data_IF_805486341803
#
_entry.id   IF_805486341803
#
_cell.length_a   1.000
_cell.length_b   1.000
_cell.length_c   1.000
_cell.angle_alpha   90.00
_cell.angle_beta   90.00
_cell.angle_gamma   90.00
#
_symmetry.space_group_name_H-M   'P 1'
#
loop_
_entity.id
_entity.type
_entity.pdbx_description
1 polymer ?
#
# COMPACT_ATOMS: atom_id res chain seq x y z
N UNK A 1 -5.28 7.34 28.64
CA UNK A 1 -6.15 7.68 27.06
C UNK A 1 -5.12 7.70 25.66
N UNK A 2 -3.86 8.37 25.93
CA UNK A 2 -2.51 8.33 25.05
C UNK A 2 -2.47 6.90 24.29
N UNK A 3 -2.29 5.95 25.48
CA UNK A 3 -2.17 4.69 25.17
C UNK A 3 -3.56 4.33 24.33
N UNK A 4 -4.40 3.68 24.79
CA UNK A 4 -5.42 3.29 23.30
C UNK A 4 -5.24 4.10 22.32
N UNK A 5 -5.18 5.41 22.19
CA UNK A 5 -5.24 6.08 20.97
C UNK A 5 -4.16 5.48 20.26
N UNK A 6 -2.93 4.95 20.79
CA UNK A 6 -1.91 4.78 19.75
C UNK A 6 -1.58 3.06 19.90
N UNK A 7 -2.61 1.93 20.57
CA UNK A 7 -3.04 1.15 20.00
C UNK A 7 -3.63 0.73 18.90
N UNK A 8 -4.97 1.70 19.25
CA UNK A 8 -5.83 1.92 18.29
C UNK A 8 -5.38 2.31 16.54
N UNK A 9 -4.43 3.44 16.77
CA UNK A 9 -3.45 3.49 15.74
C UNK A 9 -3.14 2.33 14.67
N UNK A 10 -1.98 1.61 15.79
CA UNK A 10 -1.04 0.05 15.35
C UNK A 10 -2.57 -0.77 14.90
N UNK A 11 -3.31 -1.03 15.36
CA UNK A 11 -4.05 -2.14 14.96
C UNK A 11 -4.94 -1.26 14.06
N UNK A 12 -5.31 0.11 13.58
CA UNK A 12 -5.50 0.15 12.09
C UNK A 12 -4.46 0.12 11.04
N UNK A 13 -3.16 0.09 11.53
CA UNK A 13 -2.44 0.62 10.41
C UNK A 13 -1.93 -1.69 10.38
N UNK A 14 -2.04 -2.22 11.38
CA UNK A 14 -1.89 -4.07 11.20
C UNK A 14 -3.51 -4.45 10.06
N UNK A 15 -4.24 -3.53 10.21
CA UNK A 15 -5.24 -4.21 9.09
C UNK A 15 -5.40 -3.81 7.88
N UNK A 16 -5.08 -2.73 7.74
CA UNK A 16 -4.43 -1.90 6.20
C UNK A 16 -3.80 -2.55 5.96
N UNK A 17 -2.67 -3.26 6.35
CA UNK A 17 -1.48 -3.79 5.78
C UNK A 17 -1.97 -5.29 5.36
N UNK A 18 -3.03 -5.74 6.68
CA UNK A 18 -3.73 -7.12 5.89
C UNK A 18 -4.13 -7.15 4.34
N UNK A 19 -5.15 -5.68 4.68
CA UNK A 19 -5.96 -5.54 3.73
C UNK A 19 -5.06 -5.22 2.02
N UNK A 20 -4.09 -4.27 2.40
CA UNK A 20 -3.20 -4.16 1.12
C UNK A 20 -2.40 -5.54 0.39
N UNK A 21 -2.18 -6.30 1.47
CA UNK A 21 -1.55 -7.65 1.20
C UNK A 21 -2.24 -8.60 0.53
N UNK A 22 -3.85 -8.72 0.63
CA UNK A 22 -4.72 -9.84 0.31
C UNK A 22 -4.48 -9.14 -1.21
N UNK A 23 -4.59 -7.78 -1.42
CA UNK A 23 -4.69 -7.49 -3.05
C UNK A 23 -3.71 -7.10 -3.58
N UNK A 24 -2.36 -7.33 -2.94
CA UNK A 24 -1.07 -7.34 -3.83
C UNK A 24 -1.14 -8.41 -4.14
N UNK A 25 -0.89 -9.49 -3.56
CA UNK A 25 -0.41 -10.65 -3.39
C UNK A 25 -1.47 -11.29 -4.30
N UNK A 26 -2.62 -11.15 -4.53
CA UNK A 26 -3.64 -11.63 -6.01
C UNK A 26 -3.45 -10.86 -7.43
N UNK A 27 -3.60 -9.46 -7.36
CA UNK A 27 -2.90 -8.68 -8.43
C UNK A 27 -2.03 -8.89 -8.84
N UNK A 28 -0.98 -9.14 -8.34
CA UNK A 28 0.67 -9.15 -8.67
C UNK A 28 0.89 -10.93 -9.82
N UNK A 29 0.64 -11.91 -9.11
CA UNK A 29 0.43 -12.42 -10.06
C UNK A 29 -0.69 -12.64 -11.10
N UNK A 30 -1.67 -12.18 -10.79
CA UNK A 30 -3.14 -12.29 -12.24
C UNK A 30 -2.09 -11.67 -13.13
N UNK A 31 -1.86 -10.16 -12.60
CA UNK A 31 -1.33 -9.07 -14.17
C UNK A 31 0.08 -9.79 -14.44
N UNK A 32 0.86 -10.65 -13.94
CA UNK A 32 2.25 -11.12 -14.50
C UNK A 32 2.07 -12.14 -15.29
N UNK A 33 1.16 -12.96 -15.25
CA UNK A 33 0.91 -14.80 -14.92
C UNK A 33 0.01 -14.96 -15.91
N UNK A 34 -1.76 -13.93 -15.65
CA UNK A 34 -2.56 -14.61 -15.72
C UNK A 34 -3.41 -15.64 -14.64
N UNK A 35 -2.62 -15.96 -13.66
CA UNK A 35 -3.16 -16.86 -12.77
C UNK A 35 -2.43 -16.48 -11.58
N UNK A 36 -3.14 -17.34 -10.78
CA UNK A 36 -2.76 -16.97 -9.19
C UNK A 36 -2.68 -18.55 -8.45
N UNK A 37 -1.18 -19.08 -8.02
CA UNK A 37 -1.63 -20.06 -7.58
C UNK A 37 -1.39 -20.04 -5.83
N UNK A 38 -1.47 -20.97 -5.39
CA UNK A 38 -1.63 -20.78 -3.51
C UNK A 38 -0.36 -20.32 -3.20
N UNK A 39 0.78 -21.07 -3.85
CA UNK A 39 1.77 -21.00 -3.42
C UNK A 39 2.12 -19.55 -3.25
N UNK A 40 2.25 -19.22 -4.67
CA UNK A 40 2.40 -17.38 -5.06
C UNK A 40 1.73 -16.14 -4.35
N UNK A 41 0.73 -16.87 -3.91
CA UNK A 41 -0.10 -16.03 -2.77
C UNK A 41 0.75 -15.84 -1.55
N UNK A 42 0.55 -17.25 -0.88
CA UNK A 42 0.66 -16.46 0.53
C UNK A 42 2.37 -16.25 1.05
N UNK A 43 3.08 -16.73 -0.74
CA UNK A 43 4.39 -16.04 -0.49
C UNK A 43 4.50 -14.57 -0.82
N UNK A 44 3.86 -14.16 -2.14
CA UNK A 44 3.29 -12.57 -1.75
C UNK A 44 2.65 -12.10 -0.91
N UNK A 45 1.86 -12.61 -0.16
CA UNK A 45 0.99 -11.83 1.12
C UNK A 45 1.89 -11.94 2.03
N UNK A 46 2.96 -12.87 2.67
CA UNK A 46 4.10 -12.78 4.02
C UNK A 46 5.09 -11.46 3.14
N UNK A 47 5.25 -11.47 2.07
CA UNK A 47 6.34 -10.46 1.80
C UNK A 47 5.78 -9.23 1.46
N UNK A 48 4.74 -8.95 1.10
CA UNK A 48 3.58 -7.72 1.08
C UNK A 48 3.11 -6.65 2.33
N UNK A 49 2.69 -7.92 3.09
CA UNK A 49 2.34 -7.30 4.55
C UNK A 49 3.40 -7.02 5.68
N UNK A 50 4.39 -7.73 5.33
CA UNK A 50 5.66 -7.32 6.34
C UNK A 50 6.16 -5.92 5.69
N UNK A 51 6.34 -5.93 4.49
CA UNK A 51 6.94 -4.69 3.80
C UNK A 51 6.14 -3.40 4.04
N UNK A 52 4.91 -3.52 3.74
CA UNK A 52 3.66 -2.79 4.02
C UNK A 52 3.59 -2.20 5.48
N UNK A 53 3.95 -3.00 6.42
CA UNK A 53 3.95 -3.16 8.03
C UNK A 53 5.18 -1.96 8.48
N UNK A 54 6.10 -2.29 7.81
CA UNK A 54 7.64 -2.00 8.33
C UNK A 54 7.45 -0.70 7.69
N UNK A 55 6.88 -0.39 6.24
CA UNK A 55 6.75 1.05 5.86
C UNK A 55 6.01 2.27 6.22
N UNK A 56 4.85 1.85 7.33
CA UNK A 56 3.98 2.15 8.00
C UNK A 56 4.71 2.70 9.45
N UNK A 57 5.40 1.67 9.79
CA UNK A 57 5.81 2.10 11.51
C UNK A 57 7.32 2.68 11.30
N UNK A 58 8.33 2.32 10.43
CA UNK A 58 9.37 2.97 10.34
C UNK A 58 9.83 4.27 9.08
N UNK A 59 8.87 4.26 8.30
CA UNK A 59 8.58 5.59 7.69
C UNK A 59 7.30 6.41 7.87
N UNK A 60 7.63 7.98 8.17
CA UNK A 60 6.50 8.84 8.23
C UNK A 60 5.84 9.46 7.30
N UNK A 61 5.17 8.12 6.01
CA UNK A 61 4.39 8.10 4.87
C UNK A 61 3.00 8.75 5.46
N UNK A 62 2.40 8.80 6.01
CA UNK A 62 1.30 9.43 6.48
C UNK A 62 1.38 10.70 6.42
N UNK A 63 2.56 11.51 7.37
CA UNK A 63 2.72 12.26 7.44
C UNK A 63 3.54 13.03 6.15
N UNK A 64 4.40 12.50 5.66
CA UNK A 64 4.68 13.20 4.38
C UNK A 64 3.69 13.04 3.14
N UNK A 65 2.71 12.45 3.26
CA UNK A 65 1.52 12.80 2.15
C UNK A 65 0.55 13.70 2.65
N UNK A 66 0.47 14.01 3.71
CA UNK A 66 -0.23 15.06 4.84
C UNK A 66 0.46 16.60 4.14
N UNK A 67 2.09 16.41 4.53
CA UNK A 67 2.50 17.21 4.13
C UNK A 67 2.64 17.88 2.56
N UNK A 68 2.79 17.01 1.92
CA UNK A 68 2.55 16.93 0.16
C UNK A 68 1.47 17.54 -0.04
N UNK A 69 0.55 16.98 0.41
CA UNK A 69 -0.79 17.89 -0.07
C UNK A 69 -1.15 19.40 0.59
N UNK A 70 -0.54 19.63 1.65
CA UNK A 70 -0.16 20.60 2.02
C UNK A 70 0.63 22.02 1.49
N UNK A 71 1.65 21.25 0.38
CA UNK A 71 2.34 21.86 -0.10
C UNK A 71 1.72 22.41 -2.16
N UNK A 72 0.78 20.99 -2.24
CA UNK A 72 -0.51 21.57 -3.42
C UNK A 72 -0.91 22.66 -2.64
N UNK A 73 -1.00 23.44 -1.79
CA UNK A 73 -1.72 24.61 -1.18
C UNK A 73 -3.16 24.02 -1.27
N UNK A 74 -3.56 22.58 -1.24
CA UNK A 74 -4.65 22.39 -0.91
C UNK A 74 -5.37 22.30 0.91
N UNK A 75 -6.56 23.27 1.21
CA UNK A 75 -6.73 23.39 2.47
C UNK A 75 -6.95 22.37 3.34
N UNK A 76 -6.35 22.48 4.28
CA UNK A 76 -6.01 21.59 5.57
C UNK A 76 -7.55 20.92 6.05
N UNK A 77 -8.44 21.06 6.06
CA UNK A 77 -9.96 21.31 6.66
C UNK A 77 -10.78 20.59 5.83
N UNK A 78 -10.57 20.32 4.73
CA UNK A 78 -11.18 19.82 3.56
C UNK A 78 -11.27 18.64 2.96
N UNK A 79 -12.40 17.79 2.38
CA UNK A 79 -12.22 16.83 1.85
C UNK A 79 -11.50 16.66 0.30
N UNK A 80 -11.25 17.54 0.17
CA UNK A 80 -9.99 17.81 -1.07
C UNK A 80 -8.76 17.14 -0.50
N UNK A 81 -8.64 18.04 0.89
CA UNK A 81 -7.13 18.23 1.35
C UNK A 81 -6.99 16.51 1.68
N UNK A 82 -8.01 15.57 1.95
CA UNK A 82 -7.92 14.08 2.63
C UNK A 82 -7.77 13.59 1.46
N UNK A 83 -8.54 14.00 0.20
CA UNK A 83 -8.25 13.21 -0.96
C UNK A 83 -6.87 13.53 -1.72
N UNK A 84 -6.62 14.38 -1.90
CA UNK A 84 -4.76 14.94 -2.06
C UNK A 84 -3.38 14.43 -1.00
N UNK A 85 -3.82 14.09 0.32
CA UNK A 85 -2.81 13.23 0.95
C UNK A 85 -2.90 12.17 0.76
N UNK A 86 -3.94 11.37 0.43
CA UNK A 86 -4.22 10.03 0.47
C UNK A 86 -3.64 9.12 -0.83
N UNK A 87 -4.17 10.22 -1.86
CA UNK A 87 -3.26 10.40 -3.30
C UNK A 87 -2.10 10.53 -3.25
N UNK A 88 -0.88 11.15 -2.60
CA UNK A 88 0.33 11.04 -2.29
C UNK A 88 0.47 10.37 -1.31
N UNK A 89 0.47 9.31 -0.44
CA UNK A 89 0.35 8.24 0.70
C UNK A 89 0.35 7.27 -0.56
N UNK A 90 -0.49 7.14 -1.56
CA UNK A 90 -0.68 5.91 -2.19
C UNK A 90 0.20 5.92 -3.42
N UNK A 91 0.55 7.36 -4.16
CA UNK A 91 2.14 7.27 -4.99
C UNK A 91 3.06 6.82 -4.31
N UNK A 92 3.71 7.30 -3.01
CA UNK A 92 4.42 6.72 -2.47
C UNK A 92 4.77 5.32 -1.86
N UNK A 93 3.68 4.91 -1.11
CA UNK A 93 3.52 3.77 -1.07
C UNK A 93 3.45 2.38 -2.25
N UNK A 94 2.57 2.97 -2.98
CA UNK A 94 2.60 2.26 -4.21
C UNK A 94 4.00 1.98 -4.79
N UNK A 95 4.70 2.74 -4.91
CA UNK A 95 5.72 3.15 -5.88
C UNK A 95 6.73 1.82 -5.00
N UNK A 96 7.14 1.61 -3.90
CA UNK A 96 7.73 1.08 -2.98
C UNK A 96 6.98 -0.20 -3.07
N UNK A 97 6.14 -0.41 -2.87
CA UNK A 97 5.40 -1.66 -2.45
C UNK A 97 5.72 -2.28 -4.07
N UNK A 98 5.04 -1.81 -5.20
CA UNK A 98 5.14 -2.33 -6.47
C UNK A 98 6.61 -2.09 -6.82
N UNK A 99 7.57 -2.23 -6.61
CA UNK A 99 8.79 -2.04 -7.27
C UNK A 99 9.45 -3.47 -6.12
N UNK A 100 9.04 -3.55 -4.92
CA UNK A 100 9.30 -4.66 -3.85
C UNK A 100 8.77 -5.95 -4.55
N UNK A 101 7.26 -5.62 -4.73
CA UNK A 101 6.80 -7.08 -5.49
C UNK A 101 7.19 -7.39 -6.66
N UNK A 102 7.69 -6.34 -7.81
CA UNK A 102 7.68 -6.50 -9.00
C UNK A 102 9.27 -7.57 -8.52
N UNK A 103 10.31 -7.08 -7.98
CA UNK A 103 11.47 -7.52 -8.13
C UNK A 103 11.55 -9.13 -7.21
N UNK A 104 10.12 -9.32 -5.95
CA UNK A 104 10.16 -10.24 -5.59
C UNK A 104 9.96 -11.72 -6.33
N UNK A 105 8.89 -11.34 -7.44
CA UNK A 105 7.84 -12.11 -7.92
C UNK A 105 9.13 -12.35 -9.53
N UNK A 106 10.15 -11.57 -9.64
CA UNK A 106 11.01 -11.48 -11.28
C UNK A 106 12.71 -12.34 -10.83
N UNK A 107 13.17 -12.12 -9.42
CA UNK A 107 14.01 -12.36 -8.54
C UNK A 107 14.66 -14.14 -9.19
N UNK A 108 13.57 -14.84 -10.24
CA UNK A 108 14.33 -15.95 -11.16
C UNK A 108 14.68 -15.90 -12.12
N UNK A 109 13.92 -14.83 -12.72
CA UNK A 109 14.37 -14.25 -13.82
C UNK A 109 15.60 -13.94 -14.66
N UNK A 110 16.58 -14.50 -15.21
CA UNK A 110 17.53 -14.30 -16.26
C UNK A 110 17.66 -12.81 -16.76
N UNK A 111 18.53 -12.36 -16.53
CA UNK A 111 18.87 -10.96 -17.00
C UNK A 111 17.65 -9.74 -16.44
N UNK A 112 17.51 -9.82 -14.99
CA UNK A 112 16.86 -8.94 -14.62
C UNK A 112 16.74 -7.18 -14.62
N UNK A 113 17.74 -7.40 -14.51
CA UNK A 113 17.95 -5.36 -15.11
C UNK A 113 17.17 -4.95 -16.06
N UNK A 114 17.49 -5.70 -17.61
CA UNK A 114 16.82 -5.54 -18.76
C UNK A 114 15.34 -5.44 -18.77
N UNK A 115 14.80 -6.72 -18.42
CA UNK A 115 13.28 -6.49 -18.11
C UNK A 115 12.46 -6.31 -16.87
N UNK A 116 12.91 -5.61 -15.79
CA UNK A 116 12.18 -5.63 -14.86
C UNK A 116 11.87 -4.22 -14.66
N UNK A 117 12.18 -2.60 -15.52
CA UNK A 117 11.77 -1.53 -15.40
C UNK A 117 9.95 -2.11 -16.77
N UNK A 118 10.78 -2.57 -17.89
CA UNK A 118 9.21 -2.68 -18.50
C UNK A 118 8.85 -3.29 -18.31
N UNK A 119 8.52 -4.67 -17.36
CA UNK A 119 7.42 -4.86 -16.28
C UNK A 119 6.85 -3.90 -15.27
N UNK A 120 7.81 -3.48 -14.67
CA UNK A 120 7.34 -2.96 -13.09
C UNK A 120 6.35 -1.29 -14.07
N UNK A 121 6.40 -1.11 -14.76
CA UNK A 121 5.72 0.15 -15.57
C UNK A 121 4.32 -0.17 -16.04
N UNK A 122 4.28 -1.64 -16.77
CA UNK A 122 2.73 -2.28 -16.53
C UNK A 122 2.18 -2.60 -15.58
N UNK A 123 2.78 -3.27 -14.51
CA UNK A 123 2.01 -3.46 -13.11
C UNK A 123 1.63 -2.10 -12.51
N UNK A 124 2.57 -0.72 -12.50
CA UNK A 124 2.89 0.00 -11.39
C UNK A 124 1.16 1.52 -11.49
N UNK A 125 0.55 1.23 -12.80
CA UNK A 125 -1.10 2.09 -12.81
C UNK A 125 -1.69 1.26 -12.06
N UNK A 126 -1.92 -0.26 -11.97
CA UNK A 126 -2.81 -0.51 -11.49
C UNK A 126 -2.62 -1.07 -10.30
N UNK A 127 -1.49 -1.32 -9.18
CA UNK A 127 -0.55 -1.19 -7.95
C UNK A 127 -1.06 0.14 -7.72
N UNK A 128 -1.19 1.20 -8.65
CA UNK A 128 -1.38 2.71 -7.83
C UNK A 128 -2.86 2.75 -7.25
N UNK A 129 -3.78 2.70 -8.48
CA UNK A 129 -4.90 2.49 -8.39
C UNK A 129 -5.71 1.56 -7.38
N UNK A 130 -5.10 0.40 -6.92
CA UNK A 130 -5.44 -0.38 -6.27
C UNK A 130 -5.13 0.08 -4.84
N UNK A 131 -3.66 0.72 -4.91
CA UNK A 131 -3.59 1.21 -3.30
C UNK A 131 -4.26 2.47 -2.82
N UNK A 132 -4.47 2.89 -3.81
CA UNK A 132 -5.24 4.23 -3.44
C UNK A 132 -6.49 3.93 -2.56
N UNK A 133 -7.15 3.16 -3.70
CA UNK A 133 -8.12 2.41 -2.91
C UNK A 133 -8.27 1.40 -1.88
N UNK A 134 -7.29 0.98 -1.32
CA UNK A 134 -7.36 0.20 -0.20
C UNK A 134 -6.87 0.98 1.04
N UNK A 135 -6.23 2.10 0.55
CA UNK A 135 -5.91 3.18 1.86
C UNK A 135 -7.52 3.64 2.45
N UNK A 136 -8.19 4.31 1.09
CA UNK A 136 -9.36 4.48 1.84
C UNK A 136 -10.19 3.82 2.03
N UNK A 137 -10.47 2.75 1.64
CA UNK A 137 -11.08 1.26 2.28
C UNK A 137 -10.53 1.26 3.64
N UNK A 138 -9.58 1.11 4.30
CA UNK A 138 -8.54 1.00 5.19
C UNK A 138 -9.09 1.95 6.61
N UNK A 139 -9.41 3.26 5.85
CA UNK A 139 -9.45 4.20 6.69
C UNK A 139 -11.05 4.12 6.82
N UNK A 140 -11.89 3.74 6.10
CA UNK A 140 -13.71 3.84 6.53
C UNK A 140 -13.64 2.75 7.19
N UNK A 141 -12.92 1.26 7.17
CA UNK A 141 -13.78 0.12 8.49
C UNK A 141 -12.81 -0.02 9.57
N UNK A 142 -11.88 0.43 9.46
CA UNK A 142 -11.01 1.11 10.46
C UNK A 142 -11.54 1.88 11.50
N UNK A 143 -12.61 2.66 11.15
CA UNK A 143 -13.46 4.34 11.67
C UNK A 143 -14.79 3.21 12.41
N UNK A 144 -15.35 2.15 11.13
CA UNK A 144 -16.66 1.60 11.87
C UNK A 144 -15.62 0.29 12.81
N UNK A 145 -14.07 -0.26 12.74
CA UNK A 145 -14.24 -1.33 13.77
C UNK A 145 -13.87 -1.39 15.07
N UNK A 146 -12.79 0.45 15.07
CA UNK A 146 -12.18 0.92 15.80
C UNK A 146 -12.97 1.94 16.87
N UNK A 147 -13.94 2.79 16.04
CA UNK A 147 -14.78 3.55 16.88
C UNK A 147 -16.17 3.33 17.39
N UNK A 148 -16.59 1.66 17.26
CA UNK A 148 -17.63 1.72 18.70
C UNK A 148 -17.24 1.56 19.76
N UNK A 149 -16.21 2.10 20.35
CA UNK A 149 -16.72 2.03 22.12
C UNK A 149 -16.20 3.49 22.19
#
# INVERSE_FOLDING_TARGET
MKERLQKDNVLAQVWGSVLMSVVLSLEMPLIANGSVTLSAFCSGFLVSFFASLALKLFTPIIAAGAFLAGELGVPRRTVAFRIAATACQAVMMGTCMSLLMNWWGMRHVPNLSQVYLGAWLRVYPFVLVSVFIMINVSIWSSGLIFRKK
#
